data_IF_630073309295
#
_entry.id   IF_630073309295
#
_cell.length_a   1.000
_cell.length_b   1.000
_cell.length_c   1.000
_cell.angle_alpha   90.00
_cell.angle_beta   90.00
_cell.angle_gamma   90.00
#
_symmetry.space_group_name_H-M   'P 1'
#
loop_
_entity.id
_entity.type
_entity.pdbx_description
1 polymer ?
#
# COMPACT_ATOMS: atom_id res chain seq x y z
N UNK A 1 -33.30 -20.64 -62.22
CA UNK A 1 -32.94 -20.17 -60.51
C UNK A 1 -33.81 -20.81 -59.80
N UNK A 2 -33.51 -22.36 -60.11
CA UNK A 2 -33.96 -23.09 -58.95
C UNK A 2 -33.31 -24.49 -57.96
N UNK A 3 -31.81 -24.24 -58.80
CA UNK A 3 -30.97 -25.08 -58.22
C UNK A 3 -30.41 -24.93 -56.67
N UNK A 4 -29.86 -23.51 -56.57
CA UNK A 4 -29.49 -23.32 -55.55
C UNK A 4 -29.77 -23.58 -53.83
N UNK A 5 -30.93 -23.63 -54.24
CA UNK A 5 -31.90 -24.30 -52.71
C UNK A 5 -32.00 -25.52 -52.35
N UNK A 6 -31.12 -26.24 -52.88
CA UNK A 6 -31.37 -27.80 -52.87
C UNK A 6 -30.03 -28.10 -52.15
N UNK A 7 -29.00 -27.86 -53.02
CA UNK A 7 -27.70 -27.76 -52.63
C UNK A 7 -27.09 -27.05 -51.13
N UNK A 8 -27.70 -26.27 -50.77
CA UNK A 8 -27.95 -25.54 -49.27
C UNK A 8 -29.06 -26.30 -48.20
N UNK A 9 -29.89 -26.83 -48.91
CA UNK A 9 -30.35 -27.83 -47.96
C UNK A 9 -29.81 -29.55 -47.70
N UNK A 10 -28.49 -29.84 -48.53
CA UNK A 10 -28.08 -30.93 -48.45
C UNK A 10 -26.88 -30.15 -47.73
N UNK A 11 -26.06 -29.39 -47.67
CA UNK A 11 -25.12 -29.00 -46.60
C UNK A 11 -25.42 -28.73 -45.56
N UNK A 12 -26.80 -28.16 -45.04
CA UNK A 12 -27.20 -28.21 -43.72
C UNK A 12 -27.49 -29.16 -43.04
N UNK A 13 -28.05 -30.59 -43.71
CA UNK A 13 -28.45 -31.78 -43.63
C UNK A 13 -26.97 -32.31 -43.31
N UNK A 14 -25.71 -32.27 -43.73
CA UNK A 14 -24.32 -32.87 -43.70
C UNK A 14 -23.92 -32.32 -42.35
N UNK A 15 -24.16 -31.23 -42.37
CA UNK A 15 -23.36 -30.29 -40.88
C UNK A 15 -24.34 -30.65 -39.46
N UNK A 16 -25.42 -31.50 -39.70
CA UNK A 16 -26.26 -31.82 -38.38
C UNK A 16 -26.11 -33.04 -38.36
N UNK A 17 -25.66 -33.83 -39.65
CA UNK A 17 -25.09 -35.13 -39.11
C UNK A 17 -23.73 -35.41 -38.27
N UNK A 18 -22.95 -34.78 -38.82
CA UNK A 18 -21.28 -34.48 -38.39
C UNK A 18 -21.30 -34.27 -36.81
N UNK A 19 -22.57 -33.30 -36.94
CA UNK A 19 -22.06 -32.66 -34.89
C UNK A 19 -23.46 -33.82 -34.34
N UNK A 20 -23.90 -34.36 -34.94
CA UNK A 20 -24.76 -35.89 -33.65
C UNK A 20 -23.70 -36.75 -33.85
N UNK A 21 -22.82 -37.17 -34.96
CA UNK A 21 -21.88 -38.05 -34.98
C UNK A 21 -20.38 -37.67 -34.27
N UNK A 22 -20.34 -37.01 -34.06
CA UNK A 22 -19.48 -36.00 -33.01
C UNK A 22 -19.71 -36.31 -31.26
N UNK A 23 -21.19 -35.55 -31.04
CA UNK A 23 -21.74 -35.53 -30.00
C UNK A 23 -21.77 -37.50 -29.25
N UNK A 24 -21.84 -38.27 -30.31
CA UNK A 24 -22.06 -39.71 -30.33
C UNK A 24 -21.00 -40.23 -29.87
N UNK A 25 -20.21 -39.77 -30.35
CA UNK A 25 -18.72 -40.02 -30.51
C UNK A 25 -17.98 -39.78 -28.79
N UNK A 26 -18.91 -38.48 -28.51
CA UNK A 26 -18.06 -38.14 -27.37
C UNK A 26 -18.87 -38.59 -25.72
N UNK A 27 -20.16 -38.81 -26.35
CA UNK A 27 -21.07 -39.08 -25.07
C UNK A 27 -20.47 -41.07 -24.82
N UNK A 28 -20.23 -41.88 -25.58
CA UNK A 28 -19.68 -43.12 -25.28
C UNK A 28 -18.25 -43.42 -25.06
N UNK A 29 -17.78 -42.56 -23.40
CA UNK A 29 -16.46 -43.21 -23.04
C UNK A 29 -17.02 -43.77 -21.83
N UNK A 30 -15.89 -45.41 -21.75
CA UNK A 30 -16.51 -46.56 -21.06
C UNK A 30 -15.58 -45.87 -19.96
N UNK A 31 -16.44 -46.00 -18.21
CA UNK A 31 -15.98 -45.44 -17.28
C UNK A 31 -14.50 -46.12 -17.13
N UNK A 32 -13.80 -45.51 -16.99
CA UNK A 32 -12.24 -45.47 -16.70
C UNK A 32 -12.13 -44.40 -15.48
N UNK A 33 -11.85 -45.13 -14.47
CA UNK A 33 -11.19 -44.24 -13.34
C UNK A 33 -11.38 -43.27 -13.02
N UNK A 34 -11.90 -42.36 -12.74
CA UNK A 34 -11.22 -40.81 -12.83
C UNK A 34 -10.49 -40.87 -11.47
N UNK A 35 -9.35 -41.06 -11.79
CA UNK A 35 -7.94 -40.19 -10.86
C UNK A 35 -8.53 -38.52 -11.09
N UNK A 36 -9.17 -38.05 -10.35
CA UNK A 36 -9.00 -36.99 -9.89
C UNK A 36 -7.14 -36.46 -9.93
N UNK A 37 -7.00 -35.87 -11.26
CA UNK A 37 -6.24 -35.13 -11.31
C UNK A 37 -6.05 -34.47 -10.75
N UNK A 38 -5.95 -33.98 -9.32
CA UNK A 38 -5.67 -32.55 -8.80
C UNK A 38 -4.84 -31.97 -9.23
N UNK A 39 -4.98 -30.26 -10.03
CA UNK A 39 -3.79 -29.65 -10.64
C UNK A 39 -2.81 -29.56 -9.24
N UNK A 40 -1.70 -29.67 -9.72
CA UNK A 40 -0.53 -29.39 -8.87
C UNK A 40 -0.69 -27.97 -8.53
N UNK A 41 -0.65 -27.88 -7.50
CA UNK A 41 -1.11 -25.88 -7.11
C UNK A 41 0.91 -25.92 -6.84
N UNK A 42 1.23 -24.65 -7.69
CA UNK A 42 2.57 -24.55 -7.25
C UNK A 42 2.67 -23.88 -6.15
N UNK A 43 2.97 -24.14 -4.83
CA UNK A 43 3.10 -23.69 -3.42
C UNK A 43 4.45 -23.22 -3.45
N UNK A 44 4.28 -21.73 -3.75
CA UNK A 44 5.62 -21.04 -3.57
C UNK A 44 5.47 -20.65 -2.07
N UNK A 45 6.09 -20.68 -1.26
CA UNK A 45 6.22 -20.41 0.21
C UNK A 45 7.58 -19.71 0.71
N UNK A 46 6.59 -18.03 0.62
CA UNK A 46 7.59 -16.40 0.36
C UNK A 46 7.43 -16.59 2.06
N UNK A 47 8.73 -16.06 2.65
CA UNK A 47 8.94 -15.76 4.00
C UNK A 47 8.18 -14.41 4.49
N UNK A 48 7.72 -14.77 5.44
CA UNK A 48 6.92 -13.95 6.33
C UNK A 48 7.25 -12.41 6.61
N UNK A 49 6.82 -11.59 6.39
CA UNK A 49 7.22 -10.11 6.53
C UNK A 49 8.05 -9.54 8.18
N UNK A 50 9.06 -9.27 8.43
CA UNK A 50 9.67 -8.66 9.38
C UNK A 50 8.71 -7.52 10.03
N UNK A 51 8.39 -7.22 11.40
CA UNK A 51 7.80 -6.36 12.11
C UNK A 51 8.52 -4.65 12.24
N UNK A 52 7.89 -3.84 11.70
CA UNK A 52 8.77 -2.86 11.75
C UNK A 52 9.05 -1.95 12.77
N UNK A 53 7.88 -2.34 14.40
CA UNK A 53 7.54 -1.78 15.23
C UNK A 53 8.63 -0.96 16.22
N UNK A 54 9.21 -2.56 16.72
CA UNK A 54 10.54 -2.33 17.02
C UNK A 54 11.31 -1.40 16.73
N UNK A 55 11.57 -1.38 15.66
CA UNK A 55 12.52 -0.04 14.56
C UNK A 55 11.95 1.33 14.96
N UNK A 56 10.59 1.18 14.52
CA UNK A 56 10.01 2.41 14.58
C UNK A 56 10.48 3.07 16.20
N UNK A 57 9.96 2.24 17.27
CA UNK A 57 10.33 2.14 19.09
C UNK A 57 11.73 3.13 19.12
N UNK A 58 12.92 2.35 18.13
CA UNK A 58 14.30 2.80 18.65
C UNK A 58 14.49 4.18 17.93
N UNK A 59 13.55 4.24 16.97
CA UNK A 59 13.82 5.66 16.52
C UNK A 59 13.13 7.37 17.08
N UNK A 60 12.31 6.60 17.87
CA UNK A 60 11.78 7.66 18.77
C UNK A 60 9.81 7.99 17.95
N UNK A 61 9.30 7.51 17.19
CA UNK A 61 8.05 7.35 16.46
C UNK A 61 7.05 7.15 17.47
N UNK A 62 6.06 7.71 17.74
CA UNK A 62 5.22 8.04 18.55
C UNK A 62 4.46 6.00 18.59
N UNK A 63 3.82 5.70 19.53
CA UNK A 63 3.56 4.25 19.44
C UNK A 63 2.26 4.24 18.26
N UNK A 64 1.77 5.42 17.77
CA UNK A 64 0.14 5.04 17.32
C UNK A 64 0.64 5.40 15.95
N UNK A 65 1.59 6.19 15.37
CA UNK A 65 2.24 6.45 14.49
C UNK A 65 3.03 5.18 13.81
N UNK A 66 3.59 4.65 14.69
CA UNK A 66 4.06 3.36 14.24
C UNK A 66 3.10 2.42 13.91
N UNK A 67 2.18 2.53 14.55
CA UNK A 67 1.06 0.91 14.42
C UNK A 67 0.76 1.35 13.34
N UNK A 68 0.26 2.68 12.78
CA UNK A 68 -0.11 3.03 11.09
C UNK A 68 0.80 2.73 10.44
N UNK A 69 2.11 3.02 10.58
CA UNK A 69 3.33 2.41 9.44
C UNK A 69 3.08 0.98 9.40
N UNK A 70 3.19 0.36 10.58
CA UNK A 70 3.13 -0.77 10.76
C UNK A 70 2.43 -2.05 9.67
N UNK A 71 1.03 -1.05 10.11
CA UNK A 71 -0.19 -1.64 9.18
C UNK A 71 -0.52 -1.17 7.69
N UNK A 72 -0.39 -0.37 7.12
CA UNK A 72 0.03 0.09 5.67
C UNK A 72 1.50 -0.80 5.05
N UNK A 73 2.60 -0.71 5.92
CA UNK A 73 3.49 -1.78 5.77
C UNK A 73 2.87 -3.21 4.98
N UNK A 74 2.59 -3.85 6.24
CA UNK A 74 1.83 -5.02 6.16
C UNK A 74 0.60 -5.08 4.95
N UNK A 75 -0.14 -4.14 5.00
CA UNK A 75 -1.08 -3.98 3.27
C UNK A 75 0.11 -4.47 1.93
N UNK A 76 0.74 -3.02 2.03
CA UNK A 76 1.93 -3.05 0.92
C UNK A 76 2.28 -4.67 0.45
N UNK A 77 2.78 -5.18 1.60
CA UNK A 77 3.14 -6.44 1.35
C UNK A 77 2.59 -7.57 0.98
N UNK A 78 1.23 -7.90 1.58
CA UNK A 78 -0.25 -9.00 1.39
C UNK A 78 -0.38 -8.68 -0.34
N UNK A 79 -0.26 -7.62 -1.18
CA UNK A 79 -1.02 -6.92 -2.39
C UNK A 79 0.18 -7.46 -2.97
N UNK A 80 1.88 -7.25 -3.13
CA UNK A 80 2.56 -7.39 -3.41
C UNK A 80 2.77 -9.14 -3.64
N UNK A 81 2.66 -9.42 -2.20
CA UNK A 81 3.05 -11.11 -2.15
C UNK A 81 2.08 -11.80 -3.34
N UNK A 82 0.48 -11.44 -3.46
CA UNK A 82 -0.42 -11.91 -3.84
C UNK A 82 -0.34 -11.87 -5.70
N UNK A 83 0.61 -10.18 -5.48
CA UNK A 83 1.71 -10.13 -6.76
C UNK A 83 2.45 -11.09 -7.85
N UNK A 84 3.29 -11.44 -6.57
CA UNK A 84 4.14 -12.29 -6.59
C UNK A 84 4.06 -13.92 -7.05
N UNK A 85 3.04 -14.12 -6.06
CA UNK A 85 2.19 -15.46 -6.27
C UNK A 85 1.20 -15.61 -7.43
N UNK A 86 0.72 -14.95 -7.97
CA UNK A 86 0.49 -14.86 -9.21
C UNK A 86 1.04 -14.63 -10.24
N UNK A 87 2.05 -14.59 -10.45
CA UNK A 87 3.48 -14.30 -11.18
C UNK A 87 3.85 -15.42 -11.47
N UNK A 88 3.98 -16.49 -10.51
CA UNK A 88 4.67 -17.41 -9.93
C UNK A 88 3.73 -18.22 -11.23
N UNK A 89 2.48 -18.51 -10.79
CA UNK A 89 1.44 -19.46 -11.27
C UNK A 89 1.60 -18.87 -12.88
N UNK A 90 1.79 -18.05 -13.03
CA UNK A 90 1.40 -17.49 -14.52
C UNK A 90 2.71 -18.23 -15.75
N UNK A 91 4.48 -17.99 -14.78
CA UNK A 91 5.16 -18.58 -15.62
C UNK A 91 4.76 -19.85 -15.14
N UNK A 92 4.87 -20.89 -13.99
CA UNK A 92 4.68 -22.13 -14.28
C UNK A 92 3.88 -22.45 -15.01
N UNK A 93 2.53 -21.85 -15.66
CA UNK A 93 1.69 -22.34 -16.58
C UNK A 93 2.15 -22.47 -18.04
N UNK A 94 2.86 -21.15 -18.48
CA UNK A 94 3.70 -20.89 -19.61
C UNK A 94 5.20 -21.99 -19.70
N UNK A 95 5.72 -22.51 -18.43
CA UNK A 95 7.00 -23.28 -18.99
C UNK A 95 6.48 -25.06 -18.86
N UNK A 96 4.87 -25.43 -18.09
CA UNK A 96 4.62 -26.18 -18.86
C UNK A 96 3.89 -26.87 -19.58
N UNK A 97 3.72 -25.83 -20.21
CA UNK A 97 3.20 -25.59 -22.07
C UNK A 97 4.28 -26.30 -22.68
N UNK A 98 5.78 -25.78 -22.63
CA UNK A 98 6.94 -25.55 -23.42
C UNK A 98 7.59 -26.97 -23.43
N UNK A 99 7.45 -28.31 -22.33
CA UNK A 99 7.76 -29.31 -22.56
C UNK A 99 9.40 -29.77 -21.98
N UNK A 100 9.65 -28.39 -21.67
CA UNK A 100 11.18 -28.46 -20.56
C UNK A 100 11.21 -28.94 -19.54
N UNK A 101 12.37 -29.57 -19.13
CA UNK A 101 12.91 -30.20 -17.64
C UNK A 101 12.24 -29.07 -16.70
N UNK A 102 11.10 -29.41 -15.86
CA UNK A 102 10.23 -29.00 -14.92
C UNK A 102 10.70 -28.56 -13.90
N UNK A 103 11.38 -28.98 -12.78
CA UNK A 103 12.09 -28.56 -12.09
C UNK A 103 13.43 -28.03 -12.00
N UNK A 104 14.01 -27.76 -13.03
CA UNK A 104 15.18 -27.11 -13.26
C UNK A 104 14.74 -25.84 -13.37
N UNK A 105 13.50 -25.85 -14.24
CA UNK A 105 12.53 -24.32 -14.16
C UNK A 105 12.44 -23.80 -13.23
N UNK A 106 11.42 -24.40 -12.62
CA UNK A 106 10.80 -24.04 -10.91
C UNK A 106 11.62 -23.85 -10.24
N UNK A 107 12.55 -24.05 -10.25
CA UNK A 107 13.53 -23.49 -9.16
C UNK A 107 14.07 -22.28 -9.61
N UNK A 108 14.29 -22.14 -10.79
CA UNK A 108 14.75 -20.93 -10.99
C UNK A 108 13.83 -19.56 -10.48
N UNK A 109 12.32 -20.35 -11.24
CA UNK A 109 11.50 -18.94 -11.24
C UNK A 109 11.03 -19.01 -9.97
N UNK A 110 11.25 -19.83 -8.70
CA UNK A 110 10.83 -19.42 -7.29
C UNK A 110 12.07 -18.91 -6.97
N UNK A 111 13.84 -18.91 -7.13
CA UNK A 111 14.41 -18.38 -7.00
C UNK A 111 14.29 -16.49 -7.41
N UNK A 112 14.13 -16.62 -8.62
CA UNK A 112 14.25 -15.24 -9.14
C UNK A 112 13.00 -14.41 -8.49
N UNK A 113 11.54 -14.92 -8.14
CA UNK A 113 10.58 -14.52 -7.50
C UNK A 113 10.83 -14.21 -6.30
N UNK A 114 11.70 -15.22 -5.51
CA UNK A 114 12.06 -14.77 -4.19
C UNK A 114 13.15 -13.43 -4.23
N UNK A 115 14.15 -13.44 -4.97
CA UNK A 115 15.18 -12.19 -5.27
C UNK A 115 14.21 -11.02 -5.55
N UNK A 116 13.33 -11.23 -6.00
CA UNK A 116 12.01 -9.88 -6.75
C UNK A 116 11.86 -9.48 -4.85
N UNK A 117 11.01 -10.55 -4.46
CA UNK A 117 10.05 -10.17 -3.27
C UNK A 117 11.16 -9.33 -1.69
N UNK A 118 12.63 -10.40 -1.93
CA UNK A 118 13.44 -9.71 -0.86
C UNK A 118 13.72 -8.29 -1.08
N UNK A 119 14.15 -7.86 -2.55
CA UNK A 119 14.56 -6.66 -2.91
C UNK A 119 13.49 -5.55 -3.02
N UNK A 120 12.27 -6.08 -3.19
CA UNK A 120 10.98 -5.13 -3.01
C UNK A 120 10.66 -4.68 -1.06
N UNK A 121 11.06 -5.93 -0.17
CA UNK A 121 10.52 -5.84 0.90
C UNK A 121 11.63 -5.09 1.34
N UNK A 122 12.60 -4.99 1.45
CA UNK A 122 13.88 -4.18 2.22
C UNK A 122 14.03 -2.49 1.57
N UNK A 123 13.62 -2.51 0.18
CA UNK A 123 13.40 -1.33 -0.35
C UNK A 123 12.14 -0.25 0.61
N UNK A 124 10.96 -1.08 0.63
CA UNK A 124 10.02 -0.65 1.33
C UNK A 124 10.56 -0.29 3.06
N UNK A 125 11.15 -1.19 3.51
CA UNK A 125 11.59 -0.65 5.06
C UNK A 125 12.24 -0.03 5.05
N UNK A 126 13.47 0.72 3.75
CA UNK A 126 14.62 1.37 4.04
C UNK A 126 13.61 3.35 3.71
N UNK A 127 12.52 2.96 3.09
CA UNK A 127 11.45 4.04 2.65
C UNK A 127 10.98 4.76 3.79
N UNK A 128 10.55 3.36 4.20
CA UNK A 128 9.67 3.69 6.01
C UNK A 128 10.36 4.41 7.01
N UNK A 129 11.65 3.78 7.14
CA UNK A 129 12.50 4.05 8.21
C UNK A 129 12.91 5.72 7.34
N UNK A 130 13.50 6.24 6.56
CA UNK A 130 13.73 7.37 6.38
C UNK A 130 12.87 8.26 6.71
N UNK A 131 11.62 7.87 5.99
CA UNK A 131 10.19 8.79 6.29
C UNK A 131 9.99 8.85 7.81
N UNK A 132 10.10 8.09 8.43
CA UNK A 132 10.17 8.15 10.13
C UNK A 132 11.42 8.80 10.72
N UNK A 133 12.40 9.10 10.30
CA UNK A 133 13.39 9.73 10.74
C UNK A 133 13.50 11.17 10.10
N UNK A 134 12.86 11.12 8.92
CA UNK A 134 12.80 12.80 8.67
C UNK A 134 11.72 13.46 9.27
N UNK A 135 10.72 12.72 9.81
CA UNK A 135 9.50 13.45 10.41
C UNK A 135 9.80 13.47 12.31
N UNK A 136 11.05 12.65 12.76
CA UNK A 136 11.45 12.53 13.96
C UNK A 136 12.40 14.28 13.82
N UNK A 137 13.26 14.93 12.68
CA UNK A 137 14.01 15.72 12.77
C UNK A 137 12.92 16.57 12.73
N UNK A 138 12.29 16.58 11.71
CA UNK A 138 11.30 17.57 11.45
C UNK A 138 10.94 17.78 13.02
N UNK A 139 10.32 17.13 13.58
CA UNK A 139 10.07 17.76 14.65
C UNK A 139 10.64 18.46 16.45
N UNK A 140 11.67 17.90 16.12
CA UNK A 140 12.52 18.27 16.90
C UNK A 140 13.19 19.70 16.48
N UNK A 141 13.17 19.96 15.39
CA UNK A 141 13.36 21.37 14.45
C UNK A 141 12.63 22.22 14.90
N UNK A 142 11.00 21.62 14.59
CA UNK A 142 9.96 22.58 15.36
C UNK A 142 10.03 22.87 16.38
N UNK A 143 9.81 21.53 17.53
CA UNK A 143 9.62 21.83 18.35
C UNK A 143 10.66 23.15 19.54
N UNK A 144 11.63 23.60 19.12
CA UNK A 144 12.59 24.55 19.40
C UNK A 144 11.35 26.00 18.87
N UNK A 145 10.91 25.78 17.54
CA UNK A 145 9.67 27.19 17.59
C UNK A 145 8.30 27.12 17.71
N UNK A 146 8.06 26.09 17.97
CA UNK A 146 6.78 25.94 18.25
C UNK A 146 6.36 25.94 19.95
N UNK A 147 6.84 26.31 20.77
CA UNK A 147 6.54 26.76 22.30
C UNK A 147 6.24 28.33 22.15
N UNK A 148 4.70 27.82 21.60
CA UNK A 148 4.06 29.21 22.15
C UNK A 148 4.27 29.25 23.39
N UNK A 149 4.78 30.00 23.63
CA UNK A 149 4.57 30.57 25.07
C UNK A 149 3.57 30.66 25.41
N UNK A 150 2.81 30.16 26.70
CA UNK A 150 1.84 30.54 27.27
C UNK A 150 1.75 31.53 27.63
N UNK A 151 0.19 32.47 27.76
CA UNK A 151 -0.05 33.62 28.11
C UNK A 151 0.43 33.85 29.81
N UNK A 152 1.59 35.16 29.15
CA UNK A 152 2.52 35.06 30.06
C UNK A 152 1.89 35.73 31.20
N UNK A 153 1.24 35.51 32.35
CA UNK A 153 0.55 35.96 33.24
C UNK A 153 1.49 37.00 34.51
N UNK A 154 3.10 36.47 34.39
CA UNK A 154 4.23 37.38 35.07
C UNK A 154 3.68 38.89 34.52
N UNK A 155 3.10 39.66 33.12
CA UNK A 155 3.31 40.77 32.29
C UNK A 155 1.71 41.37 32.31
N UNK A 156 0.65 40.80 32.91
CA UNK A 156 -0.61 41.20 33.62
C UNK A 156 -0.41 42.55 33.97
N UNK A 157 0.24 42.62 34.88
CA UNK A 157 -0.02 44.11 35.76
C UNK A 157 0.55 45.45 34.45
N UNK A 158 1.84 45.47 34.11
CA UNK A 158 2.03 45.76 32.76
C UNK A 158 1.37 46.50 31.98
N UNK A 159 0.41 45.17 31.49
CA UNK A 159 -0.74 44.93 30.27
C UNK A 159 -1.47 46.11 31.05
N UNK A 160 -2.12 45.59 32.22
CA UNK A 160 -3.06 46.36 32.78
C UNK A 160 -2.31 48.53 32.94
N UNK A 161 -1.92 48.50 33.35
CA UNK A 161 -1.05 49.94 33.29
C UNK A 161 -0.96 50.60 31.84
N UNK A 162 -0.69 49.60 30.85
CA UNK A 162 -0.79 50.26 29.62
C UNK A 162 -1.85 50.50 29.35
N UNK A 163 -3.22 49.39 29.36
CA UNK A 163 -4.14 50.05 29.00
C UNK A 163 -5.11 51.27 29.82
N UNK A 164 -4.73 50.93 31.07
CA UNK A 164 -5.63 52.07 31.99
C UNK A 164 -4.68 53.76 30.67
N UNK A 165 -3.77 53.51 30.54
CA UNK A 165 -3.17 54.96 29.93
C UNK A 165 -3.37 55.38 28.51
N UNK A 166 -3.63 53.82 27.56
CA UNK A 166 -3.93 53.71 26.45
C UNK A 166 -4.78 52.54 26.19
N UNK A 167 -6.68 52.85 26.34
CA UNK A 167 -6.95 51.86 25.92
C UNK A 167 -7.65 51.84 24.66
N UNK A 168 -7.10 52.26 23.83
CA UNK A 168 -6.89 51.93 22.17
C UNK A 168 -5.41 51.34 21.45
N UNK A 169 -4.77 50.89 22.12
CA UNK A 169 -3.30 50.47 21.27
C UNK A 169 -3.69 50.09 19.89
N UNK A 170 -2.69 50.94 19.22
CA UNK A 170 -2.43 50.28 17.82
C UNK A 170 -2.27 49.31 17.74
N UNK A 171 -1.92 49.06 16.28
CA UNK A 171 -1.04 47.75 16.36
C UNK A 171 0.42 47.82 16.21
N UNK A 172 1.11 49.02 16.27
CA UNK A 172 2.55 48.84 17.05
C UNK A 172 2.67 48.72 18.24
N UNK A 173 1.61 49.50 19.18
CA UNK A 173 1.61 49.16 20.43
C UNK A 173 1.68 47.63 20.83
N UNK A 174 0.37 46.80 20.01
CA UNK A 174 -0.01 45.12 20.50
C UNK A 174 1.15 44.81 19.84
N UNK A 175 1.91 45.29 19.17
CA UNK A 175 3.54 44.18 19.03
C UNK A 175 4.60 45.03 19.40
N UNK A 176 4.61 46.04 20.02
CA UNK A 176 5.42 46.28 20.82
C UNK A 176 5.69 45.27 22.67
N UNK A 177 4.00 45.46 22.89
CA UNK A 177 3.57 44.61 23.83
C UNK A 177 4.27 42.55 23.59
N UNK A 178 3.67 42.67 22.67
CA UNK A 178 3.74 41.06 22.39
C UNK A 178 5.48 40.52 22.25
N UNK A 179 6.36 41.66 21.87
CA UNK A 179 7.84 41.38 21.58
C UNK A 179 8.22 41.67 23.58
N UNK A 180 7.53 42.52 24.44
CA UNK A 180 8.41 42.60 25.60
C UNK A 180 7.79 41.98 26.30
N UNK A 181 6.65 40.61 26.19
CA UNK A 181 6.32 40.43 27.21
C UNK A 181 6.41 38.97 26.89
N UNK A 182 7.21 38.44 25.79
CA UNK A 182 7.30 37.16 24.89
C UNK A 182 6.30 36.24 24.63
N UNK A 183 5.31 36.99 23.53
CA UNK A 183 3.91 36.92 23.70
C UNK A 183 3.88 36.90 22.19
N UNK A 184 2.66 36.45 21.82
CA UNK A 184 2.17 37.00 20.19
C UNK A 184 1.31 37.92 20.23
N UNK A 185 1.59 38.66 19.27
CA UNK A 185 0.48 39.53 18.87
C UNK A 185 -1.05 39.28 19.09
N UNK A 186 -1.63 38.02 18.73
CA UNK A 186 -2.54 37.28 18.74
C UNK A 186 -3.33 37.09 20.28
N UNK A 187 -1.79 36.69 20.86
CA UNK A 187 -2.42 36.74 22.41
C UNK A 187 -2.30 38.07 23.21
N UNK A 188 -1.77 39.12 22.63
CA UNK A 188 -2.00 40.61 23.17
C UNK A 188 -3.62 40.90 22.81
N UNK A 189 -3.74 40.79 21.28
CA UNK A 189 -4.98 41.39 20.26
C UNK A 189 -6.19 40.70 21.42
N UNK A 190 -6.18 39.16 21.69
CA UNK A 190 -7.36 38.27 22.37
C UNK A 190 -7.65 38.81 23.85
N UNK A 191 -6.38 39.34 23.97
CA UNK A 191 -6.51 39.88 26.01
C UNK A 191 -7.06 41.26 25.52
N UNK A 192 -6.92 41.93 25.23
CA UNK A 192 -7.75 43.38 25.22
C UNK A 192 -9.05 43.66 24.20
N UNK A 193 -9.58 42.30 23.92
CA UNK A 193 -11.03 42.82 23.29
C UNK A 193 -12.35 41.37 24.34
#
# INVERSE_FOLDING_TARGET
>A
MRDNTRDLDTLLARIVRTSNDILNITSTSPATTQQTITPRSFNVTLPEPPSLLSKFTDIGVPLEVGMQMDRIFHQRLSTFRAHCESMADAAYYETATSGSRLADIEEKIVAAITSIYLKKVSALVDECTALAQSRVSTRKLAGDQAKSSGFNYGYIPLLEHFFEENPFPSRADKSFLAKKSGMTYRQIHVWVW
#
